data_IF_828931841643
#
_entry.id   IF_828931841643
#
_cell.length_a   1.000
_cell.length_b   1.000
_cell.length_c   1.000
_cell.angle_alpha   90.00
_cell.angle_beta   90.00
_cell.angle_gamma   90.00
#
_symmetry.space_group_name_H-M   'P 1'
#
loop_
_entity.id
_entity.type
_entity.pdbx_description
1 polymer ?
#
# COMPACT_ATOMS: atom_id res chain seq x y z
N UNK A 1 22.67 2.70 -20.78
CA UNK A 1 21.94 4.10 -19.66
C UNK A 1 21.64 3.73 -17.80
N UNK A 2 22.12 4.52 -17.70
CA UNK A 2 22.59 5.14 -15.92
C UNK A 2 21.27 5.33 -15.58
N UNK A 3 19.89 4.54 -14.99
CA UNK A 3 18.79 5.21 -14.05
C UNK A 3 18.85 4.41 -12.77
N UNK A 4 20.12 4.18 -11.77
CA UNK A 4 19.41 4.01 -10.32
C UNK A 4 18.31 4.75 -9.71
N UNK A 5 17.31 4.58 -9.49
CA UNK A 5 16.93 5.81 -9.37
C UNK A 5 16.66 5.39 -7.73
N UNK A 6 17.83 5.75 -6.92
CA UNK A 6 17.95 5.18 -5.88
C UNK A 6 16.57 6.67 -4.73
N UNK A 7 15.58 6.09 -5.37
CA UNK A 7 14.46 6.37 -3.98
C UNK A 7 14.86 6.28 -2.91
N UNK A 8 14.73 7.30 -2.50
CA UNK A 8 15.01 7.16 -0.71
C UNK A 8 13.71 6.29 -0.20
N UNK A 9 14.09 5.15 0.09
CA UNK A 9 13.09 3.62 0.30
C UNK A 9 12.59 4.21 1.36
N UNK A 10 11.19 4.44 1.50
CA UNK A 10 11.10 5.14 2.77
C UNK A 10 9.98 3.53 3.00
N UNK A 11 10.15 2.80 4.44
CA UNK A 11 9.97 1.59 4.38
C UNK A 11 8.79 1.73 5.74
N UNK A 12 7.88 1.11 5.30
CA UNK A 12 7.05 0.91 7.03
C UNK A 12 7.60 -0.18 7.85
N UNK A 13 7.53 0.36 8.97
CA UNK A 13 8.13 -0.68 10.44
C UNK A 13 7.76 -1.82 10.42
N UNK A 14 6.43 -1.97 10.14
CA UNK A 14 5.72 -3.30 9.67
C UNK A 14 4.71 -3.56 8.56
N UNK A 15 5.72 -4.56 7.48
CA UNK A 15 5.06 -4.53 6.06
C UNK A 15 3.88 -5.22 6.34
N UNK A 16 2.67 -4.71 5.12
CA UNK A 16 1.53 -4.81 5.18
C UNK A 16 1.27 -6.28 4.01
N UNK A 17 0.71 -6.90 4.51
CA UNK A 17 0.32 -8.53 3.69
C UNK A 17 -0.80 -8.14 3.08
N UNK A 18 -1.19 -8.40 1.52
CA UNK A 18 -2.29 -7.96 0.96
C UNK A 18 -2.37 -9.04 -0.17
N UNK A 19 -3.62 -9.70 0.10
CA UNK A 19 -4.35 -10.64 -1.03
C UNK A 19 -5.40 -10.31 -1.62
N UNK A 20 -5.02 -10.56 -3.04
CA UNK A 20 -6.75 -10.14 -4.31
C UNK A 20 -7.22 -11.15 -4.00
N UNK A 21 -7.91 -11.65 -3.84
CA UNK A 21 -8.83 -12.89 -3.99
C UNK A 21 -7.88 -14.29 -3.81
N UNK A 22 -8.21 -14.56 -4.94
CA UNK A 22 -7.38 -16.23 -4.38
C UNK A 22 -5.71 -15.99 -5.07
N UNK A 23 -5.45 -14.94 -5.48
CA UNK A 23 -4.17 -14.36 -5.85
C UNK A 23 -3.22 -14.99 -4.47
N UNK A 24 -1.92 -15.10 -5.09
CA UNK A 24 -0.85 -14.78 -3.53
C UNK A 24 -0.84 -13.57 -3.28
N UNK A 25 -0.66 -14.03 -1.53
CA UNK A 25 -0.23 -12.93 -0.59
C UNK A 25 1.02 -12.08 -1.03
N UNK A 26 0.54 -10.87 -0.92
CA UNK A 26 1.81 -9.82 -1.52
C UNK A 26 2.29 -9.02 -0.37
N UNK A 27 3.54 -8.58 -0.03
CA UNK A 27 4.13 -7.65 0.98
C UNK A 27 4.83 -6.85 0.88
N UNK A 28 3.58 -5.58 1.13
CA UNK A 28 4.06 -4.11 0.72
C UNK A 28 5.10 -3.93 1.93
N UNK A 29 6.01 -3.74 1.16
CA UNK A 29 7.30 -2.85 2.51
C UNK A 29 7.07 -1.32 2.98
N UNK A 30 6.84 -0.63 1.77
CA UNK A 30 6.10 0.98 1.83
C UNK A 30 5.60 1.53 1.25
N UNK A 31 5.21 2.91 1.24
CA UNK A 31 3.98 3.02 0.19
C UNK A 31 4.25 3.50 -0.94
N UNK A 32 5.53 3.35 -1.33
CA UNK A 32 5.89 3.02 -2.77
C UNK A 32 5.52 1.79 -3.40
N UNK A 33 5.61 0.67 -2.97
CA UNK A 33 5.04 -0.44 -3.42
C UNK A 33 3.75 -0.42 -3.05
N UNK A 34 2.96 0.11 -2.02
CA UNK A 34 1.47 0.20 -1.83
C UNK A 34 1.14 0.73 -2.83
N UNK A 35 1.70 2.82 -3.30
CA UNK A 35 1.25 3.12 -4.36
C UNK A 35 1.23 2.46 -6.03
N UNK A 36 2.39 1.66 -6.13
CA UNK A 36 2.28 0.69 -7.45
C UNK A 36 1.42 -0.43 -7.56
N UNK A 37 0.34 -1.23 -6.42
CA UNK A 37 -0.04 -1.78 -6.03
C UNK A 37 -1.63 -1.62 -6.08
N UNK A 38 -1.50 -0.04 -5.51
CA UNK A 38 -2.78 0.40 -6.08
C UNK A 38 -3.18 0.78 -7.30
N UNK A 39 -2.19 1.51 -8.08
CA UNK A 39 -2.18 1.87 -9.40
C UNK A 39 -2.28 0.63 -10.86
N UNK A 40 -1.56 -0.71 -10.18
CA UNK A 40 -1.45 -1.82 -11.40
C UNK A 40 -2.38 -2.85 -11.22
N UNK A 41 -2.43 -3.25 -9.33
CA UNK A 41 -3.16 -4.78 -9.17
C UNK A 41 -4.36 -4.53 -8.65
N UNK A 42 -4.67 -3.05 -8.12
CA UNK A 42 -6.15 -3.12 -7.56
C UNK A 42 -7.42 -3.05 -8.51
N UNK A 43 -8.00 -4.28 -7.76
CA UNK A 43 -9.24 -4.52 -8.93
C UNK A 43 -10.70 -3.27 -8.14
N UNK A 44 -10.50 -2.67 -7.11
CA UNK A 44 -11.85 -1.88 -6.59
C UNK A 44 -11.29 -0.85 -6.94
N UNK A 45 -11.17 0.13 -7.89
CA UNK A 45 -11.07 1.49 -8.39
C UNK A 45 -11.63 2.67 -8.04
N UNK A 46 -12.77 2.17 -6.96
CA UNK A 46 -13.95 2.88 -7.04
C UNK A 46 -14.18 3.43 -5.22
N UNK A 47 -13.16 2.86 -4.41
CA UNK A 47 -13.65 2.82 -2.65
C UNK A 47 -12.69 4.32 -2.09
N UNK A 48 -14.36 4.79 -1.37
CA UNK A 48 -13.21 5.84 -0.59
C UNK A 48 -11.94 6.41 -0.02
N UNK A 49 -11.48 4.60 0.69
CA UNK A 49 -10.36 4.88 1.39
C UNK A 49 -9.38 4.34 -0.03
N UNK A 50 -9.62 3.95 -1.44
CA UNK A 50 -8.68 3.78 -2.18
C UNK A 50 -8.12 4.95 -2.47
N UNK A 51 -8.70 5.97 -2.46
CA UNK A 51 -8.12 7.86 -2.65
C UNK A 51 -7.25 8.00 -1.51
N UNK A 52 -8.24 8.28 -0.01
CA UNK A 52 -7.42 8.71 0.89
C UNK A 52 -5.90 7.65 0.81
N UNK A 53 -6.07 6.12 0.73
CA UNK A 53 -4.87 5.39 0.58
C UNK A 53 -3.69 5.84 -0.24
N UNK A 54 -3.95 6.28 -1.56
CA UNK A 54 -3.52 6.96 -2.82
C UNK A 54 -2.58 8.05 -2.24
N UNK A 55 -3.95 8.80 -1.71
CA UNK A 55 -3.10 10.30 -1.49
C UNK A 55 -2.47 10.23 0.03
N UNK A 56 -2.41 9.27 0.69
CA UNK A 56 -1.64 9.45 2.27
C UNK A 56 -0.29 8.84 1.49
N UNK A 57 0.23 7.74 0.76
CA UNK A 57 1.22 7.11 0.26
C UNK A 57 2.10 8.10 -0.50
N UNK A 58 1.24 9.41 -1.10
CA UNK A 58 2.22 10.23 -2.40
C UNK A 58 2.48 11.18 -0.76
N UNK A 59 2.00 11.65 0.03
CA UNK A 59 2.57 12.30 1.15
C UNK A 59 3.51 11.62 1.70
N UNK A 60 3.37 10.65 2.29
CA UNK A 60 4.30 9.85 3.05
C UNK A 60 5.45 9.51 2.21
N UNK A 61 5.83 10.11 0.59
CA UNK A 61 7.15 9.89 0.03
C UNK A 61 7.56 10.96 0.00
N UNK A 62 6.58 12.04 0.38
CA UNK A 62 7.63 13.55 0.97
C UNK A 62 7.56 13.78 2.32
N UNK A 63 6.90 13.27 3.18
CA UNK A 63 7.08 13.37 4.81
C UNK A 63 7.12 11.81 5.45
N UNK A 64 8.49 11.36 5.81
CA UNK A 64 8.48 10.44 6.68
C UNK A 64 7.50 10.11 8.07
N UNK A 65 6.55 11.16 8.04
CA UNK A 65 5.91 11.19 9.51
C UNK A 65 4.59 10.53 9.01
N UNK A 66 4.55 10.80 8.08
CA UNK A 66 3.15 10.24 7.18
C UNK A 66 2.98 9.07 6.91
N UNK A 67 3.89 8.48 6.74
CA UNK A 67 4.60 6.88 6.86
C UNK A 67 3.36 5.99 7.28
N UNK A 68 3.45 6.51 8.58
CA UNK A 68 2.42 5.36 9.39
C UNK A 68 0.89 5.54 8.78
N UNK A 69 0.83 7.10 8.53
CA UNK A 69 -0.44 6.88 8.39
C UNK A 69 -1.15 6.60 6.92
N UNK A 70 0.02 6.76 6.25
CA UNK A 70 -0.08 6.22 5.10
C UNK A 70 -0.18 4.39 4.91
N UNK A 71 0.39 3.81 5.83
CA UNK A 71 0.21 2.68 6.11
C UNK A 71 -1.23 2.21 6.43
N UNK A 72 -1.59 2.87 7.57
CA UNK A 72 -3.32 2.73 8.28
C UNK A 72 -4.24 2.88 7.31
N UNK A 73 -4.12 3.93 6.19
CA UNK A 73 -5.12 4.43 5.67
C UNK A 73 -5.00 3.51 4.19
N UNK A 74 -3.86 2.57 4.03
CA UNK A 74 -3.67 1.29 2.94
C UNK A 74 -4.17 0.17 3.70
N UNK A 75 -4.39 -0.30 5.05
CA UNK A 75 -4.74 -1.24 5.54
C UNK A 75 -6.02 -0.82 5.70
N UNK A 76 -6.64 -0.01 5.77
CA UNK A 76 -8.52 0.40 5.71
C UNK A 76 -8.71 -0.25 4.46
N UNK A 77 -8.33 0.31 3.68
CA UNK A 77 -8.53 0.28 2.02
C UNK A 77 -8.62 -1.63 1.66
N UNK A 78 -7.79 -2.17 2.26
CA UNK A 78 -7.71 -3.32 2.12
C UNK A 78 -8.76 -4.38 2.60
N UNK A 79 -9.16 -3.49 4.10
CA UNK A 79 -10.56 -3.86 4.16
C UNK A 79 -11.78 -3.85 4.05
N UNK A 80 -11.50 -2.75 3.45
CA UNK A 80 -12.85 -2.16 2.57
C UNK A 80 -12.77 -2.98 1.12
N UNK A 81 -11.71 -3.53 0.73
CA UNK A 81 -11.58 -4.17 -0.91
C UNK A 81 -12.04 -5.27 -0.45
N UNK A 82 -12.08 -5.88 1.12
CA UNK A 82 -11.90 -7.45 1.17
C UNK A 82 -10.62 -8.23 0.54
N UNK A 83 -9.50 -7.67 0.79
CA UNK A 83 -8.25 -7.97 0.68
C UNK A 83 -7.46 -8.52 1.71
N UNK A 84 -7.74 -8.47 2.88
CA UNK A 84 -6.97 -8.79 3.69
C UNK A 84 -7.01 -10.56 3.95
N UNK A 85 -5.80 -10.93 4.75
CA UNK A 85 -5.82 -12.47 4.15
C UNK A 85 -6.43 -12.95 6.03
N UNK A 86 -7.39 -13.34 5.53
CA UNK A 86 -8.04 -13.66 7.04
C UNK A 86 -7.91 -14.79 7.53
N UNK A 87 -6.85 -15.46 6.75
CA UNK A 87 -6.74 -17.13 7.59
C UNK A 87 -5.53 -17.27 8.62
N UNK A 88 -5.93 -16.23 9.64
CA UNK A 88 -5.15 -17.05 11.10
C UNK A 88 -6.41 -16.84 12.15
N UNK A 89 -7.09 -17.89 12.19
CA UNK A 89 -7.86 -18.19 13.39
C UNK A 89 -7.46 -19.54 13.49
#
# INVERSE_FOLDING_TARGET
>A
MNMMITTSDVRWLSPVRVRIGYGFPETIRGPREALAYLDFRWPAIHGHFYRQAKEACLGALSDSRQTQIARDCFVEACVEARMLDEHSA
#
